data_IF_443073795291
#
_entry.id   IF_443073795291
#
_cell.length_a   1.000
_cell.length_b   1.000
_cell.length_c   1.000
_cell.angle_alpha   90.00
_cell.angle_beta   90.00
_cell.angle_gamma   90.00
#
_symmetry.space_group_name_H-M   'P 1'
#
loop_
_entity.id
_entity.type
_entity.pdbx_description
1 polymer ?
#
# COMPACT_ATOMS: atom_id res chain seq x y z
N UNK A 1 18.39 -9.45 -4.17
CA UNK A 1 18.28 -7.66 -4.38
C UNK A 1 19.34 -7.00 -3.01
N UNK A 2 20.77 -6.61 -3.60
CA UNK A 2 21.30 -6.05 -2.73
C UNK A 2 20.41 -4.97 -1.45
N UNK A 3 20.59 -5.61 -0.17
CA UNK A 3 20.02 -4.52 0.46
C UNK A 3 20.52 -2.96 0.77
N UNK A 4 20.36 -1.89 -0.18
CA UNK A 4 21.06 -0.52 0.28
C UNK A 4 20.94 -0.21 1.62
N UNK A 5 21.85 0.11 2.16
CA UNK A 5 22.23 0.55 3.59
C UNK A 5 21.08 1.71 3.23
N UNK A 6 20.33 2.57 3.36
CA UNK A 6 19.32 4.06 3.65
C UNK A 6 20.40 4.81 4.40
N UNK A 7 21.03 4.53 5.64
CA UNK A 7 21.83 5.79 6.51
C UNK A 7 23.12 5.93 5.39
N UNK A 8 23.82 4.97 5.21
CA UNK A 8 24.57 5.65 4.00
C UNK A 8 24.55 5.81 2.93
N UNK A 9 23.49 5.57 1.89
CA UNK A 9 22.94 6.64 0.70
C UNK A 9 22.81 7.67 1.26
N UNK A 10 22.17 7.92 2.22
CA UNK A 10 21.52 9.39 3.02
C UNK A 10 22.63 10.58 3.10
N UNK A 11 23.51 9.80 4.07
CA UNK A 11 24.63 10.54 4.45
C UNK A 11 25.91 10.20 3.14
N UNK A 12 25.62 9.65 2.00
CA UNK A 12 26.28 10.15 0.72
C UNK A 12 25.62 10.46 -0.23
N UNK A 13 24.65 11.52 -0.11
CA UNK A 13 24.07 11.93 -1.05
C UNK A 13 24.25 13.52 -0.85
N UNK A 14 24.15 14.05 -1.74
CA UNK A 14 24.13 15.97 -1.65
C UNK A 14 23.27 16.65 -1.46
N UNK A 15 23.09 17.67 -1.28
CA UNK A 15 21.85 18.62 -0.95
C UNK A 15 20.61 18.14 -2.32
N UNK A 16 21.50 18.87 -3.79
CA UNK A 16 20.72 18.72 -4.91
C UNK A 16 20.58 17.16 -4.75
N UNK A 17 21.38 16.12 -4.76
CA UNK A 17 20.68 14.82 -5.02
C UNK A 17 19.57 14.64 -3.84
N UNK A 18 19.49 15.00 -3.06
CA UNK A 18 18.52 15.10 -2.46
C UNK A 18 17.01 15.58 -2.69
N UNK A 19 17.47 16.60 -3.01
CA UNK A 19 15.97 17.47 -3.85
C UNK A 19 15.83 17.02 -4.62
N UNK A 20 16.67 16.45 -5.68
CA UNK A 20 15.84 16.01 -6.91
C UNK A 20 15.13 14.70 -6.60
N UNK A 21 15.52 13.64 -5.81
CA UNK A 21 14.95 12.30 -5.17
C UNK A 21 13.80 12.76 -4.50
N UNK A 22 13.23 13.39 -3.99
CA UNK A 22 12.03 13.91 -3.80
C UNK A 22 11.22 14.53 -5.04
N UNK A 23 11.19 14.63 -6.19
CA UNK A 23 10.77 15.18 -7.06
C UNK A 23 10.94 14.09 -8.53
N UNK A 24 9.84 14.31 -9.27
CA UNK A 24 9.86 13.00 -10.67
C UNK A 24 10.84 13.66 -11.41
N UNK A 25 11.38 13.33 -12.06
CA UNK A 25 12.21 14.23 -13.76
C UNK A 25 11.16 13.98 -14.52
N UNK A 26 10.47 13.23 -14.64
CA UNK A 26 8.78 13.58 -15.57
C UNK A 26 7.79 12.87 -14.61
N UNK A 27 6.93 12.60 -15.54
CA UNK A 27 5.38 12.26 -15.30
C UNK A 27 5.25 10.93 -14.56
N UNK A 28 6.24 9.70 -15.30
CA UNK A 28 6.42 8.55 -14.80
C UNK A 28 7.93 8.16 -14.30
N UNK A 29 8.68 8.63 -14.02
CA UNK A 29 10.02 8.29 -13.62
C UNK A 29 10.57 9.30 -12.60
N UNK A 30 10.92 8.84 -11.38
CA UNK A 30 11.77 9.32 -10.32
C UNK A 30 13.15 9.95 -10.44
N UNK A 31 13.94 11.01 -9.70
CA UNK A 31 15.31 10.64 -10.14
C UNK A 31 16.16 9.99 -9.77
N UNK A 32 16.97 9.78 -10.80
CA UNK A 32 18.32 8.51 -10.50
C UNK A 32 19.39 9.38 -9.66
N UNK A 33 20.21 8.18 -9.05
CA UNK A 33 21.80 9.12 -8.91
C UNK A 33 22.78 8.11 -8.99
N UNK A 34 23.28 8.00 -10.53
CA UNK A 34 23.86 6.68 -10.90
C UNK A 34 25.32 6.48 -9.93
N UNK A 35 25.82 7.36 -9.48
CA UNK A 35 26.92 7.54 -8.66
C UNK A 35 27.07 6.89 -7.34
N UNK A 36 25.95 6.46 -7.15
CA UNK A 36 25.30 5.84 -5.84
C UNK A 36 24.66 4.09 -6.08
N UNK A 37 24.83 4.17 -7.55
CA UNK A 37 23.65 2.96 -7.63
C UNK A 37 22.29 2.90 -7.52
N UNK A 38 21.52 4.12 -7.88
CA UNK A 38 20.18 4.60 -7.16
C UNK A 38 19.70 4.50 -8.49
N UNK A 39 18.95 4.15 -9.42
CA UNK A 39 18.32 3.66 -10.48
C UNK A 39 17.23 4.48 -10.46
N UNK A 40 16.59 5.02 -11.59
CA UNK A 40 15.38 5.88 -11.85
C UNK A 40 13.94 4.47 -11.69
N UNK A 41 12.83 4.64 -10.78
CA UNK A 41 11.52 4.16 -10.95
C UNK A 41 10.63 4.73 -11.47
N UNK A 42 10.76 3.33 -12.61
CA UNK A 42 9.29 4.00 -13.46
C UNK A 42 8.22 3.61 -12.60
N UNK A 43 7.23 4.48 -12.43
CA UNK A 43 5.52 4.60 -12.04
C UNK A 43 4.97 4.39 -13.26
N UNK A 44 3.62 3.68 -13.04
CA UNK A 44 2.49 3.78 -14.19
C UNK A 44 1.04 3.98 -14.08
N UNK A 45 0.38 4.40 -14.38
CA UNK A 45 -1.23 4.23 -13.74
C UNK A 45 -1.76 3.13 -13.82
N UNK A 46 -2.64 2.99 -12.73
CA UNK A 46 -3.83 1.49 -13.08
C UNK A 46 -4.55 1.96 -11.81
N UNK A 47 -5.95 1.88 -11.72
CA UNK A 47 -6.80 1.39 -10.79
C UNK A 47 -7.16 -0.11 -11.25
N UNK A 48 -7.10 -0.13 -12.91
CA UNK A 48 -7.62 -1.13 -13.50
C UNK A 48 -6.84 -1.68 -14.69
N UNK A 49 -5.44 -1.92 -14.32
CA UNK A 49 -4.83 -2.35 -15.37
C UNK A 49 -3.29 -1.73 -15.19
N UNK A 50 -2.45 -1.88 -15.77
CA UNK A 50 -1.24 -1.11 -16.10
C UNK A 50 -0.97 -0.97 -17.18
N UNK A 51 -0.23 0.67 -17.18
CA UNK A 51 -0.92 1.40 -18.35
C UNK A 51 0.40 1.72 -18.94
N UNK A 52 0.86 1.10 -20.49
CA UNK A 52 2.23 1.43 -21.01
C UNK A 52 1.79 2.70 -21.52
N UNK A 53 3.13 3.14 -21.19
CA UNK A 53 3.33 4.65 -22.25
C UNK A 53 4.39 4.27 -23.09
N UNK A 54 4.92 3.88 -23.41
CA UNK A 54 6.01 4.14 -24.72
C UNK A 54 5.54 3.56 -25.87
N UNK A 55 4.58 2.28 -25.77
CA UNK A 55 3.79 1.51 -27.15
C UNK A 55 3.03 2.77 -27.93
N UNK A 56 3.37 2.96 -28.97
CA UNK A 56 2.73 3.43 -30.14
C UNK A 56 1.10 2.68 -30.10
N UNK A 57 0.23 3.25 -30.39
CA UNK A 57 -1.63 2.54 -30.41
C UNK A 57 -2.04 1.58 -30.71
N UNK A 58 -0.56 0.89 -31.93
CA UNK A 58 -0.89 -0.30 -32.39
C UNK A 58 -0.26 -1.20 -31.44
N UNK A 59 0.39 -1.45 -30.84
CA UNK A 59 1.19 -2.74 -29.67
C UNK A 59 0.96 -2.61 -28.44
N UNK A 60 -0.64 -1.54 -27.86
CA UNK A 60 -0.78 -1.83 -26.36
C UNK A 60 -1.16 -3.08 -25.55
N UNK A 61 -0.59 -3.82 -25.50
CA UNK A 61 -0.94 -5.41 -24.65
C UNK A 61 -1.25 -4.68 -22.63
N UNK A 62 -2.42 -4.55 -23.13
CA UNK A 62 -3.26 -4.08 -21.82
C UNK A 62 -4.13 -5.53 -20.62
N UNK A 63 -3.82 -5.71 -20.05
CA UNK A 63 -4.72 -6.41 -19.03
C UNK A 63 -6.02 -5.09 -18.56
N UNK A 64 -6.92 -5.13 -19.24
CA UNK A 64 -7.83 -4.06 -18.62
C UNK A 64 -9.25 -4.69 -16.99
N UNK A 65 -8.60 -4.83 -16.02
CA UNK A 65 -9.60 -5.21 -14.92
C UNK A 65 -11.02 -4.50 -14.77
N UNK A 66 -11.73 -5.08 -14.39
CA UNK A 66 -13.63 -4.62 -14.11
C UNK A 66 -13.09 -3.50 -13.18
N UNK A 67 -13.58 -2.37 -13.11
CA UNK A 67 -13.79 -1.52 -12.55
C UNK A 67 -14.30 -1.90 -11.08
N UNK A 68 -13.40 -1.12 -10.19
CA UNK A 68 -13.11 -1.40 -8.51
C UNK A 68 -15.06 -1.46 -7.50
N UNK A 69 -15.48 -0.49 -7.98
CA UNK A 69 -17.23 -0.81 -7.25
C UNK A 69 -17.91 -2.06 -8.19
N UNK A 70 -17.61 -2.72 -8.81
CA UNK A 70 -18.68 -3.56 -9.78
C UNK A 70 -16.92 -5.20 -8.92
N UNK A 71 -15.80 -5.18 -8.80
CA UNK A 71 -14.81 -5.91 -7.89
C UNK A 71 -15.84 -5.67 -6.54
N UNK A 72 -15.77 -4.27 -5.96
CA UNK A 72 -16.59 -4.78 -4.68
C UNK A 72 -17.86 -5.10 -4.60
N UNK A 73 -18.74 -5.22 -5.10
CA UNK A 73 -19.61 -5.20 -5.36
C UNK A 73 -20.20 -7.24 -5.31
N UNK A 74 -18.76 -7.72 -6.07
CA UNK A 74 -18.86 -9.17 -5.44
C UNK A 74 -18.35 -9.72 -4.22
N UNK A 75 -18.28 -8.76 -3.44
CA UNK A 75 -17.30 -9.33 -1.88
C UNK A 75 -16.50 -10.44 -2.06
N UNK A 76 -16.13 -10.85 -2.92
CA UNK A 76 -14.85 -11.95 -2.61
C UNK A 76 -13.40 -11.34 -2.75
N UNK A 77 -12.97 -11.75 -1.09
CA UNK A 77 -11.78 -11.35 -1.27
C UNK A 77 -10.75 -11.92 -2.14
N UNK A 78 -10.49 -13.37 -2.28
CA UNK A 78 -10.10 -13.80 -2.86
C UNK A 78 -10.10 -13.99 -4.58
N UNK A 79 -10.68 -13.37 -4.98
CA UNK A 79 -11.05 -12.24 -6.32
C UNK A 79 -9.78 -11.62 -6.42
N UNK A 80 -10.43 -10.35 -5.28
CA UNK A 80 -9.65 -9.48 -5.39
C UNK A 80 -7.87 -9.89 -5.13
N UNK A 81 -8.15 -10.74 -4.53
CA UNK A 81 -6.46 -11.17 -4.56
C UNK A 81 -5.70 -11.36 -5.96
N UNK A 82 -6.52 -12.49 -6.89
CA UNK A 82 -6.14 -12.51 -7.49
C UNK A 82 -6.09 -12.07 -8.62
N UNK A 83 -6.77 -10.85 -8.60
CA UNK A 83 -6.56 -9.61 -9.56
C UNK A 83 -5.93 -8.79 -8.95
N UNK A 84 -5.10 -8.57 -8.08
CA UNK A 84 -3.91 -7.93 -7.86
C UNK A 84 -2.68 -8.55 -7.99
N UNK A 85 -2.88 -10.04 -7.86
CA UNK A 85 -1.54 -10.47 -8.33
C UNK A 85 -1.60 -10.63 -9.47
N UNK A 86 -2.34 -10.59 -10.96
CA UNK A 86 -2.29 -10.39 -12.18
C UNK A 86 -1.76 -8.67 -12.62
N UNK A 87 -2.38 -8.17 -11.75
CA UNK A 87 -1.85 -6.71 -12.28
C UNK A 87 -0.13 -6.06 -11.64
N UNK A 88 0.04 -7.48 -10.44
CA UNK A 88 1.62 -7.44 -10.29
C UNK A 88 2.65 -8.00 -11.30
N UNK A 89 2.13 -9.07 -12.11
CA UNK A 89 2.57 -9.63 -12.88
C UNK A 89 2.48 -9.17 -14.48
N UNK A 90 1.69 -8.35 -14.66
CA UNK A 90 1.65 -6.92 -15.61
C UNK A 90 2.44 -6.16 -15.57
N UNK A 91 2.58 -5.50 -14.30
CA UNK A 91 3.56 -4.58 -13.98
C UNK A 91 5.38 -5.08 -14.11
N UNK A 92 5.62 -6.51 -13.37
CA UNK A 92 7.05 -6.88 -13.47
C UNK A 92 7.19 -6.94 -15.14
N UNK A 93 5.91 -7.50 -15.96
CA UNK A 93 6.31 -7.49 -17.41
C UNK A 93 6.71 -6.54 -18.26
N UNK A 94 6.20 -5.58 -17.58
CA UNK A 94 6.13 -4.24 -18.10
C UNK A 94 7.57 -3.15 -17.87
N UNK A 95 7.94 -4.06 -16.57
CA UNK A 95 9.64 -3.35 -16.02
C UNK A 95 9.15 -2.34 -15.47
N UNK A 96 7.76 -1.83 -15.00
CA UNK A 96 7.55 -0.89 -14.21
C UNK A 96 7.66 -1.88 -12.76
N UNK A 97 8.45 -0.70 -11.42
CA UNK A 97 8.75 -0.75 -10.61
C UNK A 97 7.98 -0.87 -9.69
N UNK A 98 6.47 -0.10 -9.40
CA UNK A 98 5.46 0.56 -8.82
C UNK A 98 4.65 0.99 -9.40
N UNK A 99 3.46 0.19 -9.74
CA UNK A 99 2.06 0.65 -10.05
C UNK A 99 1.67 1.31 -8.35
N UNK A 100 1.31 2.82 -8.23
CA UNK A 100 0.75 3.56 -7.19
C UNK A 100 -0.72 2.79 -7.20
N UNK A 101 -0.40 2.16 -5.93
CA UNK A 101 -1.54 1.03 -5.17
C UNK A 101 -2.79 1.65 -4.89
N UNK A 102 -3.32 2.85 -6.42
CA UNK A 102 -4.65 3.24 -6.47
C UNK A 102 -5.78 2.94 -6.29
N UNK A 103 -5.84 1.47 -5.39
CA UNK A 103 -7.14 0.32 -4.94
C UNK A 103 -7.88 1.88 -4.17
N UNK A 104 -7.43 2.52 -3.16
CA UNK A 104 -8.39 3.20 -2.40
C UNK A 104 -8.40 4.69 -2.79
N UNK A 105 -6.75 5.54 -3.11
CA UNK A 105 -7.01 6.65 -3.76
C UNK A 105 -7.49 7.45 -4.58
N UNK A 106 -7.94 6.84 -5.66
CA UNK A 106 -8.85 6.83 -6.87
C UNK A 106 -10.64 6.12 -7.29
N UNK A 107 -10.92 5.18 -6.36
CA UNK A 107 -11.44 4.62 -5.83
C UNK A 107 -12.67 5.67 -5.07
N UNK A 108 -12.19 6.34 -3.98
CA UNK A 108 -12.30 7.44 -3.05
C UNK A 108 -12.58 8.35 -3.39
N UNK A 109 -11.77 8.99 -4.00
CA UNK A 109 -12.27 10.15 -4.86
C UNK A 109 -13.35 10.44 -6.26
N UNK A 110 -13.23 8.93 -6.77
CA UNK A 110 -14.75 8.82 -7.52
C UNK A 110 -16.01 8.67 -6.77
N UNK A 111 -15.57 8.12 -5.38
CA UNK A 111 -16.98 7.71 -4.52
C UNK A 111 -17.09 9.44 -4.18
N UNK A 112 -16.42 10.08 -3.75
CA UNK A 112 -17.01 11.60 -3.01
C UNK A 112 -17.31 12.11 -4.13
N UNK A 113 -16.76 11.94 -5.37
CA UNK A 113 -17.03 13.20 -6.52
C UNK A 113 -18.70 12.43 -7.11
N UNK A 114 -19.11 11.22 -6.70
CA UNK A 114 -20.26 10.10 -7.14
C UNK A 114 -21.43 11.20 -6.15
N UNK A 115 -21.06 11.19 -4.56
CA UNK A 115 -21.99 11.29 -3.37
C UNK A 115 -22.31 13.00 -3.64
N UNK A 116 -20.93 13.58 -3.88
CA UNK A 116 -21.32 15.49 -3.40
C UNK A 116 -21.60 15.98 -4.84
N UNK A 117 -22.81 16.72 -5.26
CA UNK A 117 -23.05 17.59 -6.40
C UNK A 117 -21.88 18.37 -6.53
N UNK A 118 -20.75 19.20 -5.62
CA UNK A 118 -20.21 20.18 -5.65
C UNK A 118 -18.66 19.90 -5.32
N UNK A 119 -17.51 19.99 -6.06
CA UNK A 119 -16.37 19.86 -5.74
C UNK A 119 -16.02 20.28 -4.58
N UNK A 120 -16.72 21.66 -3.82
CA UNK A 120 -16.13 22.52 -2.61
C UNK A 120 -16.88 21.57 -1.58
N UNK A 121 -18.28 20.78 -1.63
CA UNK A 121 -18.83 20.34 -0.80
C UNK A 121 -18.06 18.78 -0.57
N UNK A 122 -17.73 18.28 -1.62
CA UNK A 122 -16.72 16.75 -1.81
C UNK A 122 -15.55 17.42 -1.34
N UNK A 123 -14.52 18.52 -1.22
CA UNK A 123 -13.99 18.47 -0.70
C UNK A 123 -13.67 18.89 1.19
N UNK A 124 -14.61 19.39 1.85
CA UNK A 124 -14.94 18.91 3.38
C UNK A 124 -15.00 17.30 3.70
N UNK A 125 -16.41 16.88 2.86
CA UNK A 125 -16.51 15.77 2.72
C UNK A 125 -14.84 14.89 2.83
N UNK A 126 -14.18 14.82 2.40
CA UNK A 126 -13.12 14.40 1.47
C UNK A 126 -12.23 14.13 2.79
N UNK A 127 -11.73 15.40 3.35
CA UNK A 127 -11.28 16.09 4.59
C UNK A 127 -11.77 14.84 5.76
N UNK A 128 -13.27 15.17 6.53
CA UNK A 128 -13.72 14.89 7.00
C UNK A 128 -14.04 12.92 7.33
N UNK A 129 -14.27 12.28 5.50
CA UNK A 129 -14.09 10.72 6.02
C UNK A 129 -12.70 10.34 5.92
N UNK A 130 -11.66 11.50 5.49
CA UNK A 130 -9.99 10.85 5.45
C UNK A 130 -10.06 10.78 7.05
N UNK A 131 -10.27 11.87 7.71
CA UNK A 131 -10.13 11.90 9.66
C UNK A 131 -10.71 10.78 10.25
N UNK A 132 -12.07 10.51 9.36
CA UNK A 132 -12.96 9.43 10.26
C UNK A 132 -11.79 8.06 10.01
N UNK A 133 -11.52 8.31 9.01
CA UNK A 133 -11.07 6.41 8.03
C UNK A 133 -9.98 6.31 8.78
N UNK A 134 -9.25 7.25 9.24
CA UNK A 134 -7.64 7.33 9.80
C UNK A 134 -7.89 7.39 11.67
N UNK A 135 -8.71 7.49 12.10
CA UNK A 135 -9.11 7.45 13.25
C UNK A 135 -9.76 6.46 14.07
N UNK A 136 -10.76 6.25 13.38
CA UNK A 136 -12.41 5.39 13.65
C UNK A 136 -11.28 4.04 13.14
N UNK A 137 -11.40 3.66 11.95
CA UNK A 137 -10.61 2.29 11.53
C UNK A 137 -9.18 1.72 12.04
N UNK A 138 -8.48 2.84 12.51
CA UNK A 138 -7.18 2.77 13.47
C UNK A 138 -6.08 1.92 12.77
N UNK A 139 -5.20 2.32 11.78
CA UNK A 139 -4.26 1.99 11.24
C UNK A 139 -3.00 1.94 11.81
N UNK A 140 -3.08 2.55 13.58
CA UNK A 140 -2.43 2.45 14.47
C UNK A 140 -3.03 1.37 15.60
N UNK A 141 -3.88 1.30 15.42
CA UNK A 141 -4.30 0.00 16.39
C UNK A 141 -4.07 -1.50 15.56
N UNK A 142 -3.86 -2.04 16.97
CA UNK A 142 -3.27 -3.89 16.18
C UNK A 142 -4.84 -4.36 16.56
N UNK A 143 -5.29 -5.52 15.94
CA UNK A 143 -6.01 -6.63 16.19
C UNK A 143 -6.71 -6.22 17.02
N UNK A 144 -5.58 -7.16 18.29
CA UNK A 144 -5.84 -7.30 19.37
C UNK A 144 -5.76 -5.88 19.89
N UNK A 145 -6.03 -5.02 20.09
CA UNK A 145 -6.17 -3.50 20.33
C UNK A 145 -7.93 -3.16 20.67
N UNK A 146 -8.25 -3.75 19.41
CA UNK A 146 -10.22 -3.43 18.92
C UNK A 146 -10.46 -4.36 20.15
N UNK A 147 -11.73 -3.13 20.35
CA UNK A 147 -13.08 -4.03 21.28
C UNK A 147 -13.98 -5.14 20.65
N UNK A 148 -14.72 -5.69 21.11
CA UNK A 148 -15.28 -6.86 20.79
C UNK A 148 -16.14 -6.04 19.69
N UNK A 149 -17.07 -5.46 19.92
CA UNK A 149 -17.51 -4.57 18.61
C UNK A 149 -17.15 -4.84 17.64
N UNK A 150 -15.77 -3.87 17.57
CA UNK A 150 -15.31 -3.41 15.96
C UNK A 150 -13.94 -4.50 15.67
N UNK A 151 -13.74 -4.78 16.24
CA UNK A 151 -12.78 -6.28 16.25
C UNK A 151 -13.49 -7.16 14.85
N UNK A 152 -13.95 -7.65 15.00
CA UNK A 152 -14.65 -8.58 13.97
C UNK A 152 -14.96 -8.49 12.56
N UNK A 153 -15.13 -6.72 12.17
CA UNK A 153 -15.80 -6.36 11.47
C UNK A 153 -14.57 -5.10 10.65
N UNK A 154 -14.59 -4.73 11.52
CA UNK A 154 -13.86 -3.00 11.78
C UNK A 154 -12.66 -2.75 10.83
N UNK A 155 -11.73 -3.69 11.07
CA UNK A 155 -10.19 -4.50 10.70
C UNK A 155 -10.52 -4.85 9.44
N UNK A 156 -11.27 -5.34 9.13
CA UNK A 156 -11.43 -6.34 7.83
C UNK A 156 -12.45 -5.39 6.67
N UNK A 157 -12.90 -4.16 7.12
CA UNK A 157 -13.52 -3.31 6.27
C UNK A 157 -12.58 -1.84 5.95
N UNK A 158 -11.80 -1.81 7.00
CA UNK A 158 -10.50 -0.93 7.16
C UNK A 158 -10.11 -0.37 5.65
N UNK A 159 -10.02 0.27 5.06
CA UNK A 159 -9.31 0.32 3.37
C UNK A 159 -7.55 1.03 3.26
N UNK A 160 -7.85 1.60 4.78
CA UNK A 160 -6.17 2.20 4.98
C UNK A 160 -5.37 1.37 5.32
N UNK A 161 -6.33 -0.07 6.12
CA UNK A 161 -5.11 -1.23 6.46
C UNK A 161 -4.71 -1.52 5.13
N UNK A 162 -5.40 -1.84 4.25
CA UNK A 162 -4.83 -2.45 2.79
C UNK A 162 -4.23 -1.67 2.01
N UNK A 163 -4.31 -0.14 2.23
CA UNK A 163 -3.32 0.93 1.14
C UNK A 163 -1.96 0.92 2.13
N UNK A 164 -2.23 1.17 3.80
CA UNK A 164 -0.57 0.97 3.87
C UNK A 164 -0.25 -0.30 4.01
N UNK A 165 -0.90 -1.34 4.28
CA UNK A 165 -0.28 -2.83 4.33
C UNK A 165 0.52 -2.96 2.53
N UNK A 166 -0.36 -2.50 1.76
CA UNK A 166 0.31 -2.58 0.54
C UNK A 166 1.76 -2.24 0.46
N UNK A 167 1.57 -0.62 0.44
CA UNK A 167 2.57 0.15 0.60
C UNK A 167 3.62 -0.26 1.81
N UNK A 168 3.65 -0.83 2.77
CA UNK A 168 4.69 -1.17 3.49
C UNK A 168 5.65 -2.35 2.76
N UNK A 169 4.26 -3.27 2.35
CA UNK A 169 4.68 -5.00 1.97
C UNK A 169 5.67 -4.69 1.03
N UNK A 170 5.21 -3.53 -0.03
CA UNK A 170 6.04 -3.28 -1.00
C UNK A 170 7.44 -2.74 -1.21
N UNK A 171 7.57 -1.94 -0.16
CA UNK A 171 8.56 -1.04 0.34
C UNK A 171 9.85 -2.33 1.47
N UNK A 172 8.88 -3.02 2.19
CA UNK A 172 9.63 -3.82 3.26
C UNK A 172 9.95 -5.59 2.28
N UNK A 173 9.32 -5.66 1.36
CA UNK A 173 9.25 -6.84 0.39
C UNK A 173 10.85 -7.46 0.63
N UNK A 174 11.18 -8.04 1.11
CA UNK A 174 12.64 -8.80 1.28
C UNK A 174 13.57 -8.44 2.21
N UNK A 175 13.33 -7.47 2.98
CA UNK A 175 13.50 -7.16 4.32
C UNK A 175 13.98 -8.24 5.24
N UNK A 176 15.06 -8.06 5.43
CA UNK A 176 15.09 -9.55 6.64
C UNK A 176 14.67 -8.65 8.16
N UNK A 177 14.09 -9.62 8.88
CA UNK A 177 13.95 -8.64 9.84
C UNK A 177 14.71 -9.27 11.47
N UNK A 178 15.37 -8.92 11.91
CA UNK A 178 16.46 -9.08 12.95
C UNK A 178 15.63 -8.86 13.89
N UNK A 179 15.26 -9.78 14.75
CA UNK A 179 14.21 -9.61 16.10
C UNK A 179 15.29 -9.18 17.43
N UNK A 180 15.17 -8.01 18.32
CA UNK A 180 16.11 -8.35 19.39
C UNK A 180 15.30 -8.77 20.42
N UNK A 181 15.76 -8.82 21.55
CA UNK A 181 15.01 -9.39 22.70
C UNK A 181 14.20 -7.90 23.69
N UNK A 182 14.52 -6.87 23.05
CA UNK A 182 13.03 -5.58 23.47
C UNK A 182 12.12 -5.63 22.74
N UNK A 183 12.69 -6.38 21.44
CA UNK A 183 11.31 -6.79 20.46
C UNK A 183 10.34 -7.41 21.02
N UNK A 184 10.43 -8.61 21.61
CA UNK A 184 9.47 -9.72 22.38
C UNK A 184 8.78 -9.02 22.80
N UNK A 185 7.31 -9.48 23.17
CA UNK A 185 6.24 -9.09 24.03
C UNK A 185 6.38 -10.47 25.18
N UNK A 186 6.83 -9.98 26.15
CA UNK A 186 7.32 -10.69 27.45
C UNK A 186 5.80 -10.90 28.36
N UNK A 187 4.67 -11.70 28.86
CA UNK A 187 4.06 -12.03 29.36
C UNK A 187 3.78 -13.52 29.86
N UNK A 188 3.74 -13.26 31.60
CA UNK A 188 3.28 -14.77 32.18
C UNK A 188 2.04 -15.85 32.07
N UNK A 189 2.33 -16.89 31.41
CA UNK A 189 1.17 -17.94 30.89
C UNK A 189 0.07 -18.13 32.30
N UNK A 190 -0.49 -18.49 32.30
CA UNK A 190 -1.41 -18.49 33.69
C UNK A 190 -1.04 -20.08 34.42
N UNK A 191 -0.94 -20.08 36.01
CA UNK A 191 -1.00 -21.30 36.56
C UNK A 191 -1.75 -22.69 35.31
N UNK A 192 -0.72 -23.52 35.36
CA UNK A 192 -0.92 -24.82 34.72
C UNK A 192 -1.58 -24.75 32.77
N UNK A 193 -0.98 -24.08 32.02
CA UNK A 193 -1.38 -23.68 31.03
C UNK A 193 0.12 -23.48 30.15
N UNK A 194 0.40 -24.22 29.47
CA UNK A 194 1.52 -23.59 28.90
C UNK A 194 1.89 -23.11 27.41
N UNK A 195 2.68 -21.79 27.42
CA UNK A 195 2.53 -21.01 26.99
C UNK A 195 2.07 -20.97 25.19
N UNK A 196 2.25 -22.05 24.51
CA UNK A 196 1.64 -22.40 23.07
C UNK A 196 -0.06 -22.46 23.50
N UNK A 197 -0.48 -22.99 24.47
CA UNK A 197 -1.76 -23.03 24.35
C UNK A 197 -2.39 -21.83 24.83
N UNK A 198 -2.13 -20.95 25.53
CA UNK A 198 -2.26 -19.06 25.96
C UNK A 198 -2.67 -18.64 24.92
N UNK A 199 -0.98 -18.38 23.92
CA UNK A 199 -1.03 -17.76 22.61
C UNK A 199 -2.42 -18.02 21.54
N UNK A 200 -2.17 -19.34 21.18
CA UNK A 200 -3.49 -19.97 19.99
C UNK A 200 -4.94 -19.20 20.42
N UNK A 201 -5.39 -18.82 22.00
CA UNK A 201 -6.56 -18.72 22.22
C UNK A 201 -6.73 -17.82 22.66
N UNK A 202 -6.12 -16.58 21.94
CA UNK A 202 -6.23 -15.23 21.73
C UNK A 202 -6.00 -14.64 20.31
N UNK A 203 -5.36 -15.13 19.25
CA UNK A 203 -5.67 -14.59 18.12
C UNK A 203 -7.40 -15.06 17.35
#
# INVERSE_FOLDING_TARGET
MAMANIDDILGRLTIDEKISLVSGTHFWHTASVPRLGIPAIRVSDGPNGVREQNSSMENLQLVILVVKTAIGATWNTALVESLRQLQGQEAIAKGINRVPGRIFGTGYSHLLAALFPSATLGGYANSLFWVILMIVPGDLTTHAYLNDFYRPWLFWIDLMRYFFGASLGSVLHGVAVECFSSDLVVFDAPPGRPCGQYTVAKE
#
